data_IF_759142917532
#
_entry.id   IF_759142917532
#
_cell.length_a   1.000
_cell.length_b   1.000
_cell.length_c   1.000
_cell.angle_alpha   90.00
_cell.angle_beta   90.00
_cell.angle_gamma   90.00
#
_symmetry.space_group_name_H-M   'P 1'
#
loop_
_entity.id
_entity.type
_entity.pdbx_description
1 polymer ?
#
# COMPACT_ATOMS: atom_id res chain seq x y z
N UNK A 1 -13.57 14.19 -12.93
CA UNK A 1 -12.01 13.49 -12.55
C UNK A 1 -12.23 13.00 -14.31
N UNK A 2 -13.18 12.13 -14.79
CA UNK A 2 -12.70 11.30 -15.64
C UNK A 2 -12.57 12.10 -17.16
N UNK A 3 -13.52 13.25 -17.33
CA UNK A 3 -13.20 13.85 -18.39
C UNK A 3 -11.60 14.60 -18.78
N UNK A 4 -11.04 15.18 -17.13
CA UNK A 4 -9.60 15.73 -17.43
C UNK A 4 -8.79 14.58 -17.30
N UNK A 5 -8.88 13.65 -17.05
CA UNK A 5 -7.73 12.68 -17.32
C UNK A 5 -8.19 12.25 -19.09
N UNK A 6 -9.13 11.97 -19.64
CA UNK A 6 -9.12 12.02 -20.83
C UNK A 6 -8.50 12.57 -21.88
N UNK A 7 -8.72 13.76 -21.09
CA UNK A 7 -8.06 15.45 -21.87
C UNK A 7 -6.78 15.18 -22.10
N UNK A 8 -5.85 14.48 -20.64
CA UNK A 8 -4.71 14.53 -20.22
C UNK A 8 -4.20 13.49 -21.62
N UNK A 9 -4.81 12.42 -21.22
CA UNK A 9 -4.37 11.50 -22.18
C UNK A 9 -4.16 11.57 -23.26
N UNK A 10 -5.30 12.55 -24.30
CA UNK A 10 -5.55 12.73 -25.52
C UNK A 10 -4.28 13.35 -25.91
N UNK A 11 -3.65 14.22 -24.70
CA UNK A 11 -2.29 15.10 -24.80
C UNK A 11 -1.07 14.78 -25.00
N UNK A 12 -0.93 13.41 -24.22
CA UNK A 12 0.33 12.25 -24.22
C UNK A 12 0.37 11.22 -25.35
N UNK A 13 -0.77 11.28 -26.51
CA UNK A 13 -0.66 9.93 -27.42
C UNK A 13 -0.84 10.73 -28.59
N UNK A 14 0.91 10.07 -28.82
CA UNK A 14 1.17 10.70 -30.46
C UNK A 14 1.33 9.20 -31.25
N UNK A 15 1.02 8.19 -30.71
CA UNK A 15 1.10 6.65 -31.20
C UNK A 15 -0.05 5.87 -30.91
N UNK A 16 -1.11 5.94 -29.99
CA UNK A 16 -2.15 4.80 -29.73
C UNK A 16 -1.55 3.83 -29.05
N UNK A 17 -0.66 3.19 -28.87
CA UNK A 17 -0.47 2.38 -27.69
C UNK A 17 -0.06 2.48 -26.00
N UNK A 18 0.34 3.78 -25.62
CA UNK A 18 -0.25 4.71 -24.58
C UNK A 18 -1.34 4.38 -23.58
N UNK A 19 -2.15 4.46 -24.69
CA UNK A 19 -3.70 4.77 -24.21
C UNK A 19 -4.52 3.50 -24.67
N UNK A 20 -3.87 2.19 -24.70
CA UNK A 20 -4.53 0.93 -24.30
C UNK A 20 -3.88 0.19 -22.82
N UNK A 21 -3.03 0.70 -22.86
CA UNK A 21 -2.56 -0.01 -21.25
C UNK A 21 -2.95 1.34 -20.10
N UNK A 22 -2.45 2.59 -20.33
CA UNK A 22 -3.37 3.68 -19.28
C UNK A 22 -5.11 3.44 -19.03
N UNK A 23 -5.44 2.73 -20.37
CA UNK A 23 -7.26 2.47 -20.32
C UNK A 23 -7.36 1.71 -19.45
N UNK A 24 -6.77 0.40 -19.08
CA UNK A 24 -6.42 -1.18 -18.27
C UNK A 24 -5.87 -0.77 -17.19
N UNK A 25 -5.23 0.68 -16.97
CA UNK A 25 -5.03 0.39 -15.11
C UNK A 25 -5.98 1.16 -14.61
N UNK A 26 -6.68 2.42 -15.59
CA UNK A 26 -8.05 2.92 -15.20
C UNK A 26 -9.03 2.24 -14.70
N UNK A 27 -9.30 1.31 -15.64
CA UNK A 27 -10.19 0.10 -15.29
C UNK A 27 -9.79 -0.80 -14.62
N UNK A 28 -8.66 -1.27 -13.81
CA UNK A 28 -8.00 -2.04 -12.65
C UNK A 28 -8.17 -0.89 -11.32
N UNK A 29 -8.04 0.20 -11.83
CA UNK A 29 -8.13 1.02 -10.77
C UNK A 29 -9.11 1.37 -10.22
N UNK A 30 -10.05 1.36 -11.03
CA UNK A 30 -11.49 1.30 -10.75
C UNK A 30 -12.08 0.13 -9.89
N UNK A 31 -11.84 -1.09 -10.83
CA UNK A 31 -12.20 -2.14 -10.17
C UNK A 31 -11.08 -2.61 -8.72
N UNK A 32 -10.29 -2.08 -8.36
CA UNK A 32 -9.63 -2.30 -7.29
C UNK A 32 -9.73 -1.07 -6.10
N UNK A 33 -10.69 -0.24 -6.59
CA UNK A 33 -11.39 0.85 -5.67
C UNK A 33 -12.52 0.70 -5.19
N UNK A 34 -13.92 0.18 -6.10
CA UNK A 34 -14.69 -0.90 -5.73
C UNK A 34 -14.77 -1.87 -4.53
N UNK A 35 -13.47 -2.53 -5.02
CA UNK A 35 -12.98 -3.81 -4.02
C UNK A 35 -12.50 -3.40 -3.08
N UNK A 36 -11.53 -2.12 -2.74
CA UNK A 36 -11.49 -1.35 -1.56
C UNK A 36 -12.15 -0.85 -0.82
N UNK A 37 -13.27 -0.16 -1.79
CA UNK A 37 -14.47 0.14 -0.52
C UNK A 37 -15.53 -1.01 -0.05
N UNK A 38 -15.32 -1.94 -0.41
CA UNK A 38 -16.12 -3.40 -0.22
C UNK A 38 -15.58 -3.87 1.15
N UNK A 39 -14.09 -4.21 0.99
CA UNK A 39 -13.09 -4.10 2.04
C UNK A 39 -13.32 -3.87 3.40
N UNK A 40 -13.33 -1.89 3.40
CA UNK A 40 -13.55 -1.45 4.16
C UNK A 40 -15.07 -1.16 4.84
N UNK A 41 -15.65 -0.91 4.24
CA UNK A 41 -17.41 -1.04 4.50
C UNK A 41 -17.20 -2.68 5.10
N UNK A 42 -16.90 -3.87 5.14
CA UNK A 42 -16.88 -5.27 5.98
C UNK A 42 -16.12 -5.29 6.86
N UNK A 43 -14.38 -4.52 6.88
CA UNK A 43 -13.87 -4.43 7.83
C UNK A 43 -14.59 -3.43 9.04
N UNK A 44 -15.25 -2.07 8.34
CA UNK A 44 -16.24 -1.35 9.52
C UNK A 44 -17.04 -2.49 10.71
N UNK A 45 -18.20 -3.25 9.68
CA UNK A 45 -18.76 -4.02 10.32
C UNK A 45 -18.27 -4.96 11.67
N UNK A 46 -16.76 -6.09 10.98
CA UNK A 46 -16.32 -6.52 11.68
C UNK A 46 -15.63 -5.82 12.80
N UNK A 47 -14.82 -4.75 12.85
CA UNK A 47 -14.88 -3.74 13.87
C UNK A 47 -15.61 -3.88 14.78
N UNK A 48 -17.29 -3.40 14.29
CA UNK A 48 -18.26 -3.30 15.13
C UNK A 48 -18.82 -4.61 15.86
N UNK A 49 -18.50 -5.45 14.93
CA UNK A 49 -19.00 -6.67 16.19
C UNK A 49 -18.06 -7.17 16.83
N UNK A 50 -16.69 -6.65 16.55
CA UNK A 50 -15.52 -7.07 17.37
C UNK A 50 -15.35 -6.00 18.75
N UNK A 51 -15.73 -5.15 18.58
CA UNK A 51 -16.32 -4.17 19.57
C UNK A 51 -17.19 -4.77 20.64
N UNK A 52 -18.53 -4.86 20.10
CA UNK A 52 -19.32 -5.04 21.08
C UNK A 52 -19.44 -6.76 21.39
N UNK A 53 -18.03 -7.51 21.34
CA UNK A 53 -17.56 -8.86 21.67
C UNK A 53 -16.87 -7.98 22.87
N UNK A 54 -15.55 -7.59 22.45
CA UNK A 54 -14.70 -7.02 23.76
C UNK A 54 -14.91 -6.03 25.10
N UNK A 55 -16.49 -5.47 25.13
CA UNK A 55 -16.93 -4.31 26.07
C UNK A 55 -15.78 -3.83 26.64
N UNK A 56 -15.14 -3.34 25.24
CA UNK A 56 -14.00 -2.30 25.95
C UNK A 56 -14.48 -0.83 25.55
N UNK A 57 -14.23 0.58 25.81
CA UNK A 57 -13.95 1.24 25.05
C UNK A 57 -12.50 1.58 24.26
N UNK A 58 -12.41 0.81 23.27
CA UNK A 58 -11.29 1.16 22.05
C UNK A 58 -12.11 1.66 20.83
N UNK A 59 -11.93 3.00 20.51
CA UNK A 59 -11.88 3.51 18.92
C UNK A 59 -11.59 2.61 17.98
N UNK A 60 -11.70 1.32 17.44
CA UNK A 60 -10.60 0.91 16.85
C UNK A 60 -11.12 1.76 15.06
N UNK A 61 -9.58 1.94 14.62
CA UNK A 61 -9.61 2.63 13.96
C UNK A 61 -9.58 1.76 12.91
N UNK A 62 -9.72 1.81 11.77
CA UNK A 62 -9.81 1.02 10.19
C UNK A 62 -9.95 1.48 9.28
N UNK A 63 -8.16 1.20 8.78
CA UNK A 63 -8.10 2.34 7.03
C UNK A 63 -7.78 1.04 6.35
N UNK A 64 -8.14 1.37 4.94
CA UNK A 64 -7.99 0.76 3.30
C UNK A 64 -7.09 1.54 3.06
N UNK A 65 -5.99 0.86 2.51
CA UNK A 65 -5.21 1.60 1.28
C UNK A 65 -5.09 1.59 0.33
N UNK A 66 -5.35 1.67 -0.96
CA UNK A 66 -4.84 1.15 -2.52
C UNK A 66 -3.70 1.92 -2.71
N UNK A 67 -2.81 0.95 -3.46
CA UNK A 67 -1.27 1.70 -4.06
C UNK A 67 -1.48 0.70 -5.75
N UNK A 68 -0.99 2.19 -6.79
CA UNK A 68 -0.32 1.45 -8.23
C UNK A 68 0.65 1.71 -8.15
N UNK A 69 1.94 1.07 -8.32
CA UNK A 69 3.14 0.89 -7.94
C UNK A 69 3.93 1.06 -9.35
N UNK A 70 4.56 1.79 -10.09
CA UNK A 70 4.98 1.32 -11.58
C UNK A 70 7.01 1.04 -10.87
N UNK A 71 7.18 -0.19 -11.49
CA UNK A 71 8.59 -0.57 -11.48
C UNK A 71 9.44 -0.27 -12.44
N UNK A 72 10.06 0.80 -12.19
CA UNK A 72 11.49 1.44 -12.95
C UNK A 72 12.02 0.62 -13.70
N UNK A 73 12.37 -0.44 -13.06
CA UNK A 73 13.55 -1.47 -13.85
C UNK A 73 12.83 -2.58 -14.20
N UNK A 74 11.28 -3.26 -14.63
CA UNK A 74 10.50 -4.07 -14.98
C UNK A 74 9.64 -3.30 -15.90
N UNK A 75 9.29 -2.27 -15.85
CA UNK A 75 8.35 -1.83 -16.91
C UNK A 75 7.11 -2.56 -16.54
N UNK A 76 6.59 -2.33 -15.39
CA UNK A 76 5.71 -3.48 -14.78
C UNK A 76 4.87 -2.89 -14.02
N UNK A 77 3.49 -3.23 -13.53
CA UNK A 77 2.52 -2.68 -12.75
C UNK A 77 1.96 -3.33 -11.75
N UNK A 78 2.68 -2.59 -10.31
CA UNK A 78 2.37 -3.46 -8.91
C UNK A 78 1.38 -3.02 -8.35
N UNK A 79 -0.26 -3.17 -8.38
CA UNK A 79 -1.37 -2.81 -7.74
C UNK A 79 -0.88 -3.37 -6.09
N UNK A 80 -1.42 -2.91 -4.90
CA UNK A 80 -1.37 -3.30 -3.52
C UNK A 80 -2.90 -2.66 -2.93
N UNK A 81 -2.75 -3.39 -2.28
CA UNK A 81 -4.40 -3.23 -1.12
C UNK A 81 -3.33 -3.45 0.31
N UNK A 82 -4.09 -2.62 1.30
CA UNK A 82 -3.45 -2.48 2.86
C UNK A 82 -4.84 -2.09 3.19
N UNK A 83 -4.86 -3.35 4.46
CA UNK A 83 -6.14 -2.94 5.83
C UNK A 83 -5.14 -2.76 7.09
N UNK A 84 -5.16 -1.68 7.41
CA UNK A 84 -5.23 -1.52 8.65
C UNK A 84 -6.16 -1.17 10.41
N UNK A 85 -5.60 -2.24 11.25
CA UNK A 85 -6.93 -2.04 12.22
C UNK A 85 -6.00 -1.86 13.52
N UNK A 86 -6.21 -0.79 14.42
CA UNK A 86 -6.29 0.33 15.68
C UNK A 86 -5.13 1.46 14.95
N UNK A 87 -4.76 1.87 16.00
CA UNK A 87 -4.45 3.50 15.92
C UNK A 87 -2.78 3.82 16.34
N UNK A 88 -2.73 3.61 17.58
CA UNK A 88 -1.32 3.60 18.49
C UNK A 88 -0.76 2.31 17.86
N UNK A 89 -1.60 1.08 18.63
CA UNK A 89 -1.13 -0.09 18.53
C UNK A 89 -1.87 -0.83 17.00
N UNK A 90 -1.68 -1.60 15.95
CA UNK A 90 -2.00 -2.01 14.86
C UNK A 90 -1.77 -2.85 14.25
N UNK A 91 -2.71 -3.55 13.70
CA UNK A 91 -2.60 -4.91 12.76
C UNK A 91 -2.54 -4.38 11.63
N UNK A 92 -1.68 -4.74 10.25
CA UNK A 92 -1.75 -4.55 9.21
C UNK A 92 -2.10 -5.94 8.22
N UNK A 93 -2.59 -5.93 7.32
CA UNK A 93 -2.78 -6.89 6.05
C UNK A 93 -2.65 -6.34 4.97
N UNK A 94 -1.72 -6.98 4.46
CA UNK A 94 -1.35 -6.20 2.54
C UNK A 94 -1.76 -7.23 1.70
N UNK A 95 -1.69 -7.22 0.66
CA UNK A 95 -1.16 -7.94 -1.04
C UNK A 95 -0.45 -6.94 -1.54
N UNK A 96 0.31 -7.14 -1.92
CA UNK A 96 1.70 -6.50 -3.24
C UNK A 96 1.39 -7.46 -4.25
N UNK A 97 1.70 -7.00 -5.21
CA UNK A 97 1.62 -7.32 -6.48
C UNK A 97 0.56 -8.08 -7.12
N UNK A 98 -0.90 -7.86 -6.44
CA UNK A 98 -1.98 -8.28 -7.27
C UNK A 98 -1.91 -8.19 -9.00
N UNK A 99 -2.25 -9.82 -9.36
CA UNK A 99 -1.86 -10.23 -10.70
C UNK A 99 -0.65 -10.14 -11.17
N UNK A 100 0.20 -10.52 -10.74
CA UNK A 100 1.94 -10.61 -10.64
C UNK A 100 2.35 -11.47 -9.32
N UNK A 101 2.23 -12.23 -9.88
CA UNK A 101 3.41 -12.85 -8.09
C UNK A 101 2.74 -12.13 -7.21
N UNK A 102 1.93 -12.34 -6.42
CA UNK A 102 1.14 -11.71 -5.06
C UNK A 102 1.79 -12.10 -3.89
N UNK A 103 2.82 -11.15 -3.38
CA UNK A 103 3.16 -11.04 -1.82
C UNK A 103 2.30 -10.57 -0.67
N UNK A 104 2.46 -11.41 0.53
CA UNK A 104 0.96 -10.98 1.41
C UNK A 104 2.59 -10.40 2.52
N UNK A 105 1.74 -9.59 2.74
CA UNK A 105 1.80 -8.62 4.50
C UNK A 105 1.15 -9.18 5.30
N UNK A 106 1.70 -9.71 6.89
CA UNK A 106 0.48 -9.15 8.02
C UNK A 106 1.61 -9.35 9.04
N UNK A 107 1.46 -8.05 9.75
CA UNK A 107 2.05 -7.03 11.02
C UNK A 107 1.83 -6.78 12.20
N UNK A 108 2.06 -6.87 12.86
CA UNK A 108 1.88 -6.33 14.53
C UNK A 108 2.84 -5.12 14.44
N UNK A 109 2.29 -3.82 14.66
CA UNK A 109 2.87 -2.57 14.76
C UNK A 109 2.63 -1.54 16.35
N UNK A 110 3.58 -0.69 16.52
CA UNK A 110 2.74 -0.03 17.54
C UNK A 110 3.93 1.59 17.18
N UNK A 111 2.76 2.63 16.93
CA UNK A 111 3.45 3.99 17.46
C UNK A 111 3.52 4.17 18.45
N UNK A 112 4.82 5.66 18.74
CA UNK A 112 4.48 6.65 19.70
C UNK A 112 5.16 7.94 19.35
N UNK A 113 4.21 8.68 19.37
CA UNK A 113 4.48 9.77 18.30
C UNK A 113 4.53 9.66 16.70
N UNK A 114 6.04 10.32 16.74
CA UNK A 114 5.83 10.45 14.89
C UNK A 114 6.82 8.69 14.77
N UNK A 115 7.07 7.81 15.60
CA UNK A 115 8.07 6.78 15.78
C UNK A 115 7.27 5.68 15.65
N UNK A 116 7.27 4.53 15.07
CA UNK A 116 6.61 3.54 14.93
C UNK A 116 8.44 2.03 15.17
N UNK A 117 7.40 1.16 15.49
CA UNK A 117 7.68 -0.38 15.10
C UNK A 117 7.14 -1.53 14.55
N UNK A 118 7.31 -2.36 13.95
CA UNK A 118 6.71 -3.00 13.55
C UNK A 118 7.27 -4.51 12.98
N UNK A 119 6.85 -5.73 13.54
CA UNK A 119 7.20 -7.26 13.26
C UNK A 119 6.09 -8.06 12.50
N UNK A 120 6.59 -9.19 12.06
CA UNK A 120 5.77 -10.02 11.06
C UNK A 120 6.44 -10.54 9.98
N UNK A 121 4.95 -10.57 9.15
CA UNK A 121 5.64 -11.32 7.86
C UNK A 121 5.23 -10.19 6.84
N UNK A 122 6.42 -10.02 6.37
CA UNK A 122 6.58 -8.93 5.26
C UNK A 122 7.00 -9.58 3.96
N UNK A 123 6.32 -9.45 2.50
CA UNK A 123 6.47 -10.04 1.82
C UNK A 123 6.33 -11.65 1.36
N UNK A 124 6.12 -12.34 2.24
CA UNK A 124 5.88 -14.05 2.48
C UNK A 124 6.86 -14.04 3.30
N UNK A 125 7.33 -13.81 4.33
CA UNK A 125 8.79 -13.76 4.84
C UNK A 125 8.56 -13.39 6.49
N UNK A 126 9.26 -13.61 7.51
CA UNK A 126 9.45 -13.06 8.54
C UNK A 126 10.73 -11.50 8.61
N UNK A 127 9.91 -10.47 9.54
CA UNK A 127 10.93 -9.40 9.05
C UNK A 127 10.54 -8.33 9.85
N UNK A 128 10.83 -7.33 10.80
CA UNK A 128 10.95 -5.82 11.40
C UNK A 128 11.23 -4.76 10.15
N UNK A 129 10.19 -4.32 10.83
CA UNK A 129 10.59 -2.41 10.42
C UNK A 129 10.55 -1.75 11.49
N UNK A 130 10.82 -0.12 11.40
CA UNK A 130 10.96 1.20 11.71
C UNK A 130 9.90 2.04 10.97
N UNK A 131 9.05 3.06 11.57
CA UNK A 131 8.03 3.88 10.84
C UNK A 131 8.91 5.13 11.49
N UNK A 132 8.66 6.13 10.69
CA UNK A 132 8.33 7.58 11.18
C UNK A 132 7.64 8.47 10.37
N UNK A 133 6.41 9.35 10.57
CA UNK A 133 4.87 9.59 10.26
C UNK A 133 5.07 11.19 11.05
N UNK A 134 5.24 12.24 10.46
CA UNK A 134 4.94 13.56 10.63
C UNK A 134 4.62 14.69 9.19
N UNK A 135 3.66 15.42 9.61
CA UNK A 135 3.12 15.86 8.72
C UNK A 135 1.93 15.32 8.20
N UNK A 136 2.84 15.61 6.51
CA UNK A 136 2.25 15.04 5.31
C UNK A 136 3.37 13.71 4.78
N UNK A 137 4.25 13.44 5.36
CA UNK A 137 5.74 12.43 5.23
C UNK A 137 5.10 10.76 6.27
N UNK A 138 5.45 10.20 5.43
CA UNK A 138 5.56 8.63 5.79
C UNK A 138 6.92 8.08 5.35
N UNK A 139 7.92 7.48 6.28
CA UNK A 139 8.40 6.65 5.91
C UNK A 139 8.75 5.37 6.80
N UNK A 140 9.26 4.23 5.73
CA UNK A 140 8.83 3.01 6.59
C UNK A 140 10.34 2.60 5.83
N UNK A 141 10.73 1.99 6.81
CA UNK A 141 12.68 0.77 6.75
C UNK A 141 12.05 -0.55 7.05
N UNK A 142 12.05 -1.80 6.44
CA UNK A 142 12.02 -3.05 6.63
C UNK A 142 13.18 -3.53 6.37
N UNK A 143 13.48 -4.95 7.66
CA UNK A 143 14.37 -5.53 7.37
C UNK A 143 13.50 -7.09 7.24
N UNK A 144 13.94 -7.81 6.04
CA UNK A 144 13.53 -9.17 6.01
C UNK A 144 13.53 -10.49 5.41
N UNK A 145 12.91 -11.74 5.41
CA UNK A 145 14.06 -13.09 4.98
C UNK A 145 15.06 -13.09 5.48
N UNK A 146 15.61 -13.84 6.76
CA UNK A 146 16.50 -14.06 7.12
C UNK A 146 17.91 -14.15 7.08
N UNK A 147 17.29 -15.83 5.69
CA UNK A 147 18.07 -16.38 4.76
C UNK A 147 18.68 -15.88 3.69
N UNK A 148 17.95 -14.63 3.31
CA UNK A 148 18.42 -14.25 1.87
C UNK A 148 17.93 -12.49 2.69
N UNK A 149 18.60 -11.64 3.39
CA UNK A 149 18.78 -10.61 4.03
C UNK A 149 18.02 -9.49 3.11
N UNK A 150 16.97 -9.49 2.85
CA UNK A 150 16.21 -8.04 1.74
C UNK A 150 15.67 -6.70 2.73
N UNK A 151 16.22 -5.91 1.97
CA UNK A 151 15.90 -4.20 3.22
C UNK A 151 14.63 -3.62 1.81
N UNK A 152 13.71 -3.39 2.39
CA UNK A 152 12.73 -2.42 1.89
C UNK A 152 12.88 -0.95 2.85
N UNK A 153 12.87 -0.12 1.95
CA UNK A 153 12.79 1.61 1.93
C UNK A 153 11.70 1.40 1.06
N UNK A 154 10.14 2.46 2.11
CA UNK A 154 8.89 3.14 1.11
C UNK A 154 8.75 4.51 2.26
N UNK A 155 8.84 5.62 1.11
CA UNK A 155 8.47 6.65 1.63
C UNK A 155 7.04 7.28 0.71
N UNK A 156 6.16 8.15 1.48
CA UNK A 156 4.75 8.35 1.25
C UNK A 156 4.78 9.94 1.70
N UNK A 157 4.35 10.99 0.73
CA UNK A 157 3.57 12.13 0.81
C UNK A 157 2.49 12.56 0.20
N UNK A 158 1.45 13.01 1.66
CA UNK A 158 0.32 13.31 1.20
C UNK A 158 -0.24 14.48 0.60
N UNK A 159 -0.97 14.12 -0.87
CA UNK A 159 -1.29 15.24 -1.59
C UNK A 159 -2.29 15.53 -0.90
N UNK A 160 -3.17 15.05 -0.28
CA UNK A 160 -4.71 15.27 0.21
C UNK A 160 -4.90 14.54 1.40
N UNK A 161 -5.70 14.05 2.52
CA UNK A 161 -6.12 13.18 3.44
C UNK A 161 -6.11 12.16 2.73
N UNK A 162 -6.63 11.64 1.87
CA UNK A 162 -6.79 10.47 1.13
C UNK A 162 -6.21 10.07 0.06
N UNK A 163 -5.14 11.20 -0.47
CA UNK A 163 -4.30 11.02 -2.13
C UNK A 163 -2.81 11.34 -1.45
N UNK A 164 -1.81 10.37 -1.65
CA UNK A 164 -0.26 10.18 -1.53
C UNK A 164 0.37 9.88 -2.71
N UNK A 165 1.46 10.38 -3.02
CA UNK A 165 2.78 9.82 -3.46
C UNK A 165 3.22 9.08 -2.81
N UNK A 166 4.43 7.98 -3.28
CA UNK A 166 4.66 6.71 -3.17
C UNK A 166 5.58 6.24 -3.82
N UNK A 167 6.85 5.84 -2.89
CA UNK A 167 7.90 5.66 -3.26
C UNK A 167 8.77 4.77 -3.04
N UNK A 168 9.27 3.31 -3.65
CA UNK A 168 9.61 1.89 -2.74
C UNK A 168 10.84 1.64 -3.19
N UNK A 169 11.55 1.38 -2.69
CA UNK A 169 13.01 0.11 -3.07
C UNK A 169 13.58 -0.88 -2.36
N UNK A 170 13.49 -1.77 -3.16
CA UNK A 170 13.75 -3.43 -2.37
C UNK A 170 15.40 -3.93 -2.57
N UNK A 171 15.66 -4.03 -2.01
CA UNK A 171 16.85 -4.56 -2.08
C UNK A 171 17.32 -5.73 -1.28
N UNK A 172 17.60 -6.69 -2.20
CA UNK A 172 17.73 -8.11 -1.98
C UNK A 172 18.93 -8.21 -1.78
N UNK A 173 19.54 -9.26 -0.94
CA UNK A 173 21.06 -9.77 -0.90
C UNK A 173 21.49 -10.28 -2.09
N UNK A 174 20.68 -11.21 -2.57
CA UNK A 174 21.22 -11.81 -4.05
C UNK A 174 20.87 -10.84 -5.08
N UNK A 175 20.25 -10.34 -5.28
CA UNK A 175 19.87 -9.19 -6.55
C UNK A 175 18.38 -9.62 -7.55
N UNK A 176 18.16 -10.41 -6.86
CA UNK A 176 16.92 -11.53 -7.09
C UNK A 176 15.42 -10.58 -6.51
N UNK A 177 14.41 -10.20 -7.56
CA UNK A 177 13.54 -9.61 -6.83
C UNK A 177 13.34 -8.36 -6.28
N UNK A 178 14.12 -7.57 -6.51
CA UNK A 178 14.51 -5.86 -6.20
C UNK A 178 14.20 -5.08 -7.36
N UNK A 179 13.91 -3.86 -6.73
CA UNK A 179 12.97 -2.87 -7.55
C UNK A 179 13.19 -1.50 -7.45
N UNK A 180 12.83 -0.39 -7.88
CA UNK A 180 12.75 0.58 -7.61
C UNK A 180 11.10 1.24 -8.53
N UNK A 181 10.43 1.50 -7.40
CA UNK A 181 8.79 1.97 -7.46
C UNK A 181 8.51 3.54 -7.69
N UNK A 182 8.01 3.61 -8.28
CA UNK A 182 6.66 4.69 -8.07
C UNK A 182 5.78 4.93 -8.19
N UNK A 183 4.77 5.51 -7.55
CA UNK A 183 3.19 5.20 -7.66
C UNK A 183 2.22 6.63 -6.69
N UNK A 184 1.37 6.50 -6.86
CA UNK A 184 0.25 6.42 -6.20
C UNK A 184 -0.26 6.08 -5.60
N UNK A 185 -0.99 6.18 -4.07
CA UNK A 185 -2.22 5.63 -3.67
C UNK A 185 -3.11 6.53 -2.68
N UNK A 186 -4.34 5.80 -2.04
CA UNK A 186 -5.79 6.25 -1.92
C UNK A 186 -5.88 5.56 -0.66
N UNK A 187 -6.78 6.40 0.62
CA UNK A 187 -6.77 5.80 1.39
C UNK A 187 -8.55 6.47 1.65
N UNK A 188 -9.05 5.33 2.14
CA UNK A 188 -10.72 5.03 1.99
C UNK A 188 -11.06 5.42 3.53
#
# INVERSE_FOLDING_TARGET
ITSQVNQMLYQLNGDGKATGDVRRIMDNMVVASENAKEISQNAKEISGKINGFMQGNGDFDVSVSGELLYNTKKDDFSPNLFLRVGKDSYGLLGIESMGNDPVYDALYGRMRGDYGVHAGIIRNKIGAGADYASGRWKFSADVYDPNDLSVRLRGQYALTPNLFLTGQSIFPHNNRGGGEYIGVGYNY
#
